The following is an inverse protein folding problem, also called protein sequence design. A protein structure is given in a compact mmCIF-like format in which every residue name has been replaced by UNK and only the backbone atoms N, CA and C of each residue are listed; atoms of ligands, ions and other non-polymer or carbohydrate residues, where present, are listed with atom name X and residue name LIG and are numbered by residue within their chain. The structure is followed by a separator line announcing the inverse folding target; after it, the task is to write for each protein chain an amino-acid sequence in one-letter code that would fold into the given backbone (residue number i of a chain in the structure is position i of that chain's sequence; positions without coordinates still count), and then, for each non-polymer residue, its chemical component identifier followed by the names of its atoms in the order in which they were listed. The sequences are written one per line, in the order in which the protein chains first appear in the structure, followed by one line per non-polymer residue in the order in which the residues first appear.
data_IF_593040086086
#
_entry.id   IF_593040086086
#
_cell.length_a   1.000
_cell.length_b   1.000
_cell.length_c   1.000
_cell.angle_alpha   90.00
_cell.angle_beta   90.00
_cell.angle_gamma   90.00
#
_symmetry.space_group_name_H-M   'P 1'
#
loop_
_entity.id
_entity.type
_entity.pdbx_description
1 polymer ?
#
# COMPACT_ATOMS: atom_id res chain seq x y z
N UNK A 1 -24.25 15.59 -14.16
CA UNK A 1 -24.74 14.12 -14.50
C UNK A 1 -23.66 13.36 -13.72
N UNK A 2 -23.99 11.78 -12.97
CA UNK A 2 -23.59 10.81 -12.46
C UNK A 2 -22.93 10.02 -13.54
N UNK A 3 -21.84 9.30 -13.41
CA UNK A 3 -21.62 8.31 -14.18
C UNK A 3 -21.22 7.42 -13.55
N UNK A 4 -20.84 6.45 -14.18
CA UNK A 4 -20.77 5.38 -13.16
C UNK A 4 -19.69 5.14 -12.48
N UNK A 5 -18.37 5.86 -12.67
CA UNK A 5 -17.08 5.97 -11.96
C UNK A 5 -17.48 6.49 -10.53
N UNK A 6 -18.62 7.47 -10.73
CA UNK A 6 -18.81 7.79 -9.13
C UNK A 6 -19.46 7.27 -8.32
N UNK A 7 -19.73 6.40 -8.36
CA UNK A 7 -19.92 5.21 -7.38
C UNK A 7 -18.97 5.36 -6.38
N UNK A 8 -17.92 5.46 -6.91
CA UNK A 8 -16.70 5.41 -5.83
C UNK A 8 -16.55 6.89 -5.26
N UNK A 9 -15.94 6.56 -4.44
CA UNK A 9 -16.05 7.77 -3.29
C UNK A 9 -15.03 8.58 -3.92
N UNK A 10 -14.04 8.13 -4.30
CA UNK A 10 -12.23 8.44 -4.34
C UNK A 10 -11.93 8.15 -5.67
N UNK A 11 -11.58 8.68 -6.61
CA UNK A 11 -10.61 8.67 -8.12
C UNK A 11 -9.38 7.57 -7.31
N UNK A 12 -9.14 6.69 -8.59
CA UNK A 12 -8.07 5.39 -8.51
C UNK A 12 -7.35 6.28 -9.39
N UNK A 13 -5.58 5.74 -8.69
CA UNK A 13 -4.44 6.16 -9.18
C UNK A 13 -4.12 5.00 -9.84
N UNK A 14 -3.72 4.49 -11.29
CA UNK A 14 -2.91 3.11 -11.49
C UNK A 14 -1.53 3.86 -11.01
N UNK A 15 -0.70 3.14 -10.61
CA UNK A 15 0.57 3.13 -10.52
C UNK A 15 1.45 2.06 -10.41
N UNK A 16 2.76 2.11 -9.72
CA UNK A 16 3.84 1.16 -9.67
C UNK A 16 4.47 1.37 -8.81
N UNK A 17 4.70 1.88 -7.30
CA UNK A 17 5.11 1.94 -6.67
C UNK A 17 5.55 0.92 -5.55
N UNK A 18 6.85 1.02 -4.99
CA UNK A 18 7.40 -0.14 -3.62
C UNK A 18 6.60 0.47 -2.86
N UNK A 19 5.91 -0.48 -2.19
CA UNK A 19 5.55 -0.32 -0.51
C UNK A 19 6.02 -1.50 0.22
N UNK A 20 6.48 -1.07 1.38
CA UNK A 20 7.26 -1.83 2.90
C UNK A 20 5.54 -1.94 3.80
N UNK A 21 5.51 -3.08 4.09
CA UNK A 21 4.21 -3.41 5.20
C UNK A 21 4.80 -3.97 5.88
N UNK A 22 4.22 -3.33 7.24
CA UNK A 22 4.12 -4.10 8.80
C UNK A 22 3.40 -4.49 9.35
N UNK A 23 2.99 -5.51 9.75
CA UNK A 23 1.91 -6.11 10.34
C UNK A 23 2.03 -7.17 11.61
N UNK A 24 1.09 -7.59 12.24
CA UNK A 24 1.35 -8.65 13.45
C UNK A 24 0.58 -9.64 12.32
N UNK A 25 1.36 -11.27 13.18
CA UNK A 25 0.49 -12.44 12.88
C UNK A 25 -0.56 -12.72 13.93
N UNK A 26 -1.63 -12.85 13.38
CA UNK A 26 -3.17 -13.35 13.99
C UNK A 26 -2.91 -13.89 15.48
N UNK A 27 -2.07 -15.41 15.25
CA UNK A 27 -2.25 -16.21 16.45
C UNK A 27 -1.28 -15.89 17.28
N UNK A 28 0.00 -15.27 16.90
CA UNK A 28 0.69 -15.14 17.73
C UNK A 28 1.17 -13.58 18.41
N UNK A 29 0.78 -12.63 17.86
CA UNK A 29 1.09 -11.28 17.88
C UNK A 29 2.63 -10.96 17.13
N UNK A 30 3.00 -11.91 16.92
CA UNK A 30 4.64 -11.43 16.30
C UNK A 30 4.57 -10.90 15.19
N UNK A 31 5.51 -9.78 15.05
CA UNK A 31 5.62 -8.76 14.28
C UNK A 31 6.21 -8.99 12.83
N UNK A 32 5.84 -8.74 11.84
CA UNK A 32 6.46 -9.12 10.41
C UNK A 32 6.21 -7.96 9.56
N UNK A 33 7.40 -8.07 8.36
CA UNK A 33 7.10 -7.09 7.89
C UNK A 33 7.46 -7.75 6.37
N UNK A 34 7.26 -7.36 4.89
CA UNK A 34 7.66 -7.61 3.91
C UNK A 34 7.35 -6.36 2.84
N UNK A 35 7.79 -6.68 1.77
CA UNK A 35 7.62 -5.52 0.98
C UNK A 35 6.86 -5.53 -0.33
N UNK A 36 5.86 -5.28 -1.29
CA UNK A 36 5.34 -5.51 -2.46
C UNK A 36 4.74 -4.30 -3.27
N UNK A 37 4.37 -4.57 -4.29
CA UNK A 37 4.01 -3.44 -5.42
C UNK A 37 2.88 -3.25 -5.34
N UNK A 38 2.56 -1.15 -5.14
CA UNK A 38 1.42 -0.82 -5.23
C UNK A 38 0.94 -0.57 -6.29
N UNK A 39 -0.43 -1.35 -6.64
CA UNK A 39 -0.94 -1.59 -8.01
C UNK A 39 -1.97 -0.05 -7.98
N UNK A 40 -2.74 0.41 -7.34
CA UNK A 40 -3.71 1.45 -7.52
C UNK A 40 -3.69 1.96 -5.74
N UNK A 41 -4.00 3.52 -5.64
CA UNK A 41 -4.14 3.84 -4.20
C UNK A 41 -5.20 5.23 -4.96
N UNK A 42 -5.42 5.51 -4.25
CA UNK A 42 -6.60 6.35 -3.57
C UNK A 42 -6.92 7.36 -1.99
N UNK A 43 -7.82 8.38 -1.83
CA UNK A 43 -7.91 8.48 -0.76
C UNK A 43 -8.26 7.47 0.61
N UNK A 44 -8.95 6.27 0.00
CA UNK A 44 -10.12 5.55 0.59
C UNK A 44 -9.11 4.43 0.69
N UNK A 45 -8.22 4.56 -0.01
CA UNK A 45 -7.55 2.47 -0.07
C UNK A 45 -6.52 2.39 -1.09
N UNK A 46 -6.13 1.22 -1.04
CA UNK A 46 -4.74 0.64 -1.77
C UNK A 46 -4.98 -0.69 -2.29
N UNK A 47 -4.27 -1.26 -3.24
CA UNK A 47 -4.20 -2.36 -3.75
C UNK A 47 -2.85 -2.52 -4.34
N UNK A 48 -2.36 -3.36 -3.32
CA UNK A 48 -1.23 -4.23 -3.65
C UNK A 48 -0.40 -5.51 -3.85
N UNK A 49 0.17 -5.63 -4.42
CA UNK A 49 0.58 -7.62 -5.44
C UNK A 49 1.83 -7.82 -3.86
N UNK A 50 1.59 -8.83 -2.95
CA UNK A 50 2.83 -9.33 -2.68
C UNK A 50 3.31 -10.43 -3.04
N UNK A 51 4.58 -11.04 -2.51
CA UNK A 51 5.14 -12.74 -3.08
C UNK A 51 3.95 -13.29 -2.85
N UNK A 52 4.17 -14.24 -3.60
CA UNK A 52 3.11 -15.73 -3.65
C UNK A 52 3.19 -16.19 -2.19
N UNK A 53 3.68 -16.26 -1.26
CA UNK A 53 3.92 -17.25 -0.19
C UNK A 53 3.42 -16.12 1.31
N UNK A 54 3.06 -14.77 0.55
CA UNK A 54 2.47 -14.11 1.56
C UNK A 54 0.87 -14.19 1.80
N UNK A 55 0.46 -14.01 2.87
CA UNK A 55 -1.14 -14.18 2.78
C UNK A 55 -1.66 -13.06 4.64
N UNK A 56 -2.36 -12.68 4.19
CA UNK A 56 -3.55 -11.90 5.27
C UNK A 56 -5.01 -12.24 5.48
N UNK A 57 -5.61 -11.95 6.25
CA UNK A 57 -6.97 -11.81 6.27
C UNK A 57 -7.37 -10.92 6.70
N UNK A 58 -9.10 -10.93 6.27
CA UNK A 58 -9.85 -9.73 6.40
C UNK A 58 -10.05 -9.40 7.66
N UNK A 59 -9.60 -7.90 8.00
CA UNK A 59 -9.74 -7.53 9.36
C UNK A 59 -8.66 -7.03 9.85
N UNK A 60 -7.18 -7.59 8.75
CA UNK A 60 -5.92 -7.63 9.93
C UNK A 60 -5.59 -5.90 9.45
N UNK A 61 -4.88 -5.60 10.40
CA UNK A 61 -4.33 -4.24 10.36
C UNK A 61 -2.80 -3.92 10.08
N UNK A 62 -2.51 -3.62 9.21
CA UNK A 62 -1.02 -3.06 7.99
C UNK A 62 -0.69 -1.44 8.27
N UNK A 63 0.41 -1.33 8.91
CA UNK A 63 0.96 -0.03 8.31
C UNK A 63 1.76 -0.17 6.98
N UNK A 64 1.73 0.43 6.42
CA UNK A 64 2.53 0.80 4.66
C UNK A 64 2.95 1.92 4.93
N UNK A 65 4.36 1.73 4.12
CA UNK A 65 5.31 2.89 3.90
C UNK A 65 5.18 2.89 2.22
N UNK A 66 4.92 3.97 1.08
CA UNK A 66 4.34 3.64 -0.11
C UNK A 66 6.15 4.81 -0.45
N UNK A 67 6.87 4.49 -1.38
CA UNK A 67 8.36 5.27 -1.53
C UNK A 67 7.69 5.33 -3.39
N UNK A 68 7.41 7.06 -3.42
CA UNK A 68 7.56 7.88 -4.61
C UNK A 68 8.00 8.27 -4.66
N UNK A 69 8.87 8.72 -5.81
CA UNK A 69 9.90 9.60 -6.62
C UNK A 69 9.19 10.65 -6.71
N UNK A 70 9.98 12.27 -6.13
CA UNK A 70 9.40 12.89 -6.53
C UNK A 70 10.82 14.07 -7.58
N UNK A 71 10.17 14.04 -8.82
CA UNK A 71 11.54 14.29 -9.75
C UNK A 71 11.68 16.02 -9.77
N UNK A 72 10.82 17.18 -8.98
CA UNK A 72 10.92 18.22 -9.06
C UNK A 72 11.32 18.90 -7.62
N UNK A 73 11.94 17.92 -6.89
CA UNK A 73 12.68 18.03 -5.67
C UNK A 73 14.12 17.83 -5.89
N UNK A 74 15.46 18.68 -5.85
CA UNK A 74 16.08 18.52 -5.95
C UNK A 74 16.95 18.02 -4.99
N UNK A 75 16.64 18.25 -3.13
CA UNK A 75 17.05 18.11 -2.28
C UNK A 75 16.42 17.34 -1.74
N UNK A 76 15.59 16.23 -2.22
CA UNK A 76 14.92 15.00 -1.91
C UNK A 76 14.97 13.53 -3.06
N UNK A 77 15.54 12.53 -2.58
CA UNK A 77 15.40 11.51 -3.29
C UNK A 77 14.20 10.56 -3.05
N UNK A 78 13.42 10.76 -2.53
CA UNK A 78 12.65 9.74 -2.04
C UNK A 78 11.57 10.70 -1.36
N UNK A 79 10.28 10.19 -1.72
CA UNK A 79 9.18 10.58 -0.57
C UNK A 79 8.88 9.60 -0.67
N UNK A 80 7.83 9.63 0.93
CA UNK A 80 6.96 8.36 1.76
C UNK A 80 5.80 9.03 1.56
N UNK A 81 4.90 8.51 1.76
CA UNK A 81 3.38 8.54 1.68
C UNK A 81 3.17 7.03 3.55
N UNK A 82 2.70 7.26 4.20
CA UNK A 82 2.64 6.43 5.34
C UNK A 82 0.78 6.39 5.43
N UNK A 83 0.96 5.06 5.74
CA UNK A 83 -0.74 4.66 5.75
C UNK A 83 -1.05 3.35 6.75
N UNK A 84 -1.99 3.77 7.68
CA UNK A 84 -2.53 2.30 8.60
C UNK A 84 -3.46 2.05 7.73
N UNK A 85 -4.42 0.96 7.38
CA UNK A 85 -5.41 0.17 6.86
C UNK A 85 -5.75 -1.00 7.45
N UNK A 86 -6.90 -1.08 6.91
CA UNK A 86 -7.79 -2.78 7.32
C UNK A 86 -7.94 -3.48 6.40
N UNK A 87 -7.53 -5.15 6.16
CA UNK A 87 -7.44 -4.99 4.96
C UNK A 87 -8.89 -5.70 4.94
N UNK A 88 -9.40 -5.81 3.83
CA UNK A 88 -10.50 -5.56 3.21
C UNK A 88 -10.97 -7.06 2.04
N UNK A 89 -9.65 -7.43 1.86
CA UNK A 89 -9.73 -8.70 0.72
C UNK A 89 -8.33 -8.89 0.57
N UNK A 90 -8.25 -10.93 0.62
CA UNK A 90 -6.87 -10.94 -0.05
C UNK A 90 -7.26 -11.84 -1.00
N UNK A 91 -6.67 -11.47 -2.06
CA UNK A 91 -6.52 -12.64 -3.26
C UNK A 91 -5.35 -13.37 -3.49
N UNK A 92 -5.72 -15.07 -3.57
CA UNK A 92 -4.72 -15.72 -3.37
C UNK A 92 -4.17 -15.55 -4.95
N UNK A 93 -2.75 -16.05 -4.89
CA UNK A 93 -2.30 -16.38 -6.50
C UNK A 93 -2.63 -17.29 -7.27
N UNK A 94 -2.97 -16.97 -8.92
CA UNK A 94 -3.47 -17.89 -9.33
C UNK A 94 -2.68 -18.04 -10.53
N UNK A 95 -2.70 -19.07 -11.71
CA UNK A 95 -2.03 -19.40 -12.64
C UNK A 95 -1.60 -18.39 -13.38
N UNK A 96 -2.03 -17.39 -13.67
CA UNK A 96 -2.64 -16.42 -14.74
C UNK A 96 -2.10 -15.22 -14.01
N UNK A 97 -1.92 -15.51 -12.61
CA UNK A 97 -1.37 -14.10 -11.49
C UNK A 97 -0.59 -14.85 -10.59
N UNK A 98 0.34 -14.55 -10.56
CA UNK A 98 1.33 -15.51 -9.39
C UNK A 98 1.67 -14.48 -8.41
N UNK A 99 1.41 -13.21 -8.41
CA UNK A 99 1.53 -12.24 -7.03
C UNK A 99 0.06 -12.76 -6.49
N UNK A 100 0.05 -12.46 -5.13
CA UNK A 100 -1.17 -12.18 -4.20
C UNK A 100 -1.53 -11.13 -4.18
N UNK A 101 -2.71 -10.50 -3.85
CA UNK A 101 -2.82 -9.21 -4.17
C UNK A 101 -3.87 -9.01 -2.57
N UNK A 102 -3.87 -7.71 -1.95
CA UNK A 102 -4.01 -7.18 -0.84
C UNK A 102 -5.08 -5.68 -0.69
N UNK A 103 -6.21 -6.14 -0.63
CA UNK A 103 -6.85 -4.98 -0.66
C UNK A 103 -7.15 -4.09 0.48
N UNK A 104 -6.72 -2.90 0.47
CA UNK A 104 -6.24 -2.27 1.98
C UNK A 104 -7.80 -0.87 2.08
N UNK A 105 -8.07 -0.87 3.17
CA UNK A 105 -9.07 0.22 3.21
C UNK A 105 -8.43 1.17 4.53
N UNK A 106 -8.21 2.40 3.79
CA UNK A 106 -7.11 3.30 4.79
C UNK A 106 -8.01 3.61 6.19
N UNK A 107 -7.42 3.88 7.40
CA UNK A 107 -8.14 4.38 8.68
C UNK A 107 -7.27 5.47 9.00
N UNK A 108 -8.10 6.58 8.46
CA UNK A 108 -7.61 8.07 9.12
C UNK A 108 -6.66 8.00 6.93
N UNK A 109 -5.95 8.93 7.47
CA UNK A 109 -5.03 9.63 6.04
C UNK A 109 -3.95 9.21 5.61
N UNK A 110 -3.76 9.60 4.40
CA UNK A 110 -2.42 9.25 4.39
C UNK A 110 -1.47 10.55 4.59
N UNK A 111 -0.19 9.94 5.39
CA UNK A 111 0.64 10.81 5.68
C UNK A 111 1.94 11.35 4.65
N UNK A 112 2.02 12.15 4.37
CA UNK A 112 3.13 12.92 3.59
C UNK A 112 4.80 13.16 3.85
N UNK A 113 5.66 12.20 3.98
CA UNK A 113 6.86 12.21 4.38
C UNK A 113 8.01 12.53 3.30
N UNK A 114 9.05 13.70 2.92
CA UNK A 114 10.12 14.20 2.20
C UNK A 114 11.43 13.61 2.79
N UNK A 115 12.16 12.70 2.55
CA UNK A 115 13.80 12.74 2.79
C UNK A 115 14.56 13.09 2.11
N UNK A 116 15.30 14.32 2.90
CA UNK A 116 16.54 14.90 2.31
C UNK A 116 17.76 13.88 2.02
N UNK A 117 17.75 13.82 1.19
CA UNK A 117 19.15 13.13 0.81
C UNK A 117 20.63 13.29 1.74
N UNK A 118 20.96 13.97 2.15
CA UNK A 118 21.85 13.93 3.44
C UNK A 118 21.01 13.68 4.52
N UNK A 119 19.57 12.76 4.60
CA UNK A 119 18.89 12.05 5.96
C UNK A 119 19.32 10.59 5.17
N UNK A 120 20.47 10.16 4.34
CA UNK A 120 20.39 9.05 3.34
C UNK A 120 20.99 7.96 4.53
N UNK A 121 21.90 8.72 5.52
CA UNK A 121 22.76 7.45 6.31
C UNK A 121 22.34 7.37 7.27
#
# INVERSE_FOLDING_TARGET
MNSPLERRRFSRIMVSLPVEYHARLPETDAPFQGQGVLRDISQGGTYFHVDPGTSFQPGQILSLTISAPLPYLEDTEISHFQATGEVIRFDPPEPNRPQAGVALNFLGGLTFCATPAQQMF
#
